data_IF_854716222246
#
_entry.id   IF_854716222246
#
_cell.length_a   1.000
_cell.length_b   1.000
_cell.length_c   1.000
_cell.angle_alpha   90.00
_cell.angle_beta   90.00
_cell.angle_gamma   90.00
#
_symmetry.space_group_name_H-M   'P 1'
#
loop_
_entity.id
_entity.type
_entity.pdbx_description
1 polymer ?
#
# COMPACT_ATOMS: atom_id res chain seq x y z
N UNK A 1 -11.39 23.30 9.36
CA UNK A 1 -12.64 23.24 8.38
C UNK A 1 -11.73 22.64 6.89
N UNK A 2 -10.40 23.19 6.78
CA UNK A 2 -9.99 22.80 5.26
C UNK A 2 -9.03 21.65 5.12
N UNK A 3 -8.71 21.34 6.02
CA UNK A 3 -7.74 19.90 6.32
C UNK A 3 -9.08 18.82 6.29
N UNK A 4 -10.46 19.03 6.76
CA UNK A 4 -11.90 17.68 6.90
C UNK A 4 -12.09 18.17 5.34
N UNK A 5 -12.53 18.97 4.70
CA UNK A 5 -12.69 19.05 3.10
C UNK A 5 -11.39 18.48 2.21
N UNK A 6 -9.83 18.82 2.40
CA UNK A 6 -9.04 17.73 1.85
C UNK A 6 -9.73 16.04 2.45
N UNK A 7 -9.47 16.01 3.52
CA UNK A 7 -9.77 14.59 3.63
C UNK A 7 -10.83 13.95 2.99
N UNK A 8 -12.17 14.55 2.77
CA UNK A 8 -13.06 14.07 2.13
C UNK A 8 -12.73 13.84 0.61
N UNK A 9 -12.01 14.62 0.05
CA UNK A 9 -11.46 15.10 -1.50
C UNK A 9 -10.74 14.02 -1.54
N UNK A 10 -9.28 13.39 -0.58
CA UNK A 10 -8.80 12.38 -0.80
C UNK A 10 -9.65 11.31 -0.42
N UNK A 11 -10.59 10.82 0.30
CA UNK A 11 -11.08 9.62 0.87
C UNK A 11 -11.80 9.30 -0.55
N UNK A 12 -12.57 10.42 -1.06
CA UNK A 12 -13.37 9.64 -2.16
C UNK A 12 -12.58 9.43 -3.44
N UNK A 13 -11.03 10.28 -3.64
CA UNK A 13 -10.59 10.16 -5.00
C UNK A 13 -10.00 8.65 -4.80
N UNK A 14 -9.38 8.36 -3.42
CA UNK A 14 -9.09 6.92 -2.68
C UNK A 14 -10.15 5.48 -3.43
N UNK A 15 -11.35 5.57 -2.70
CA UNK A 15 -12.43 5.03 -2.84
C UNK A 15 -12.42 4.68 -4.29
N UNK A 16 -12.98 5.82 -5.01
CA UNK A 16 -13.02 6.02 -6.18
C UNK A 16 -12.15 5.02 -7.60
N UNK A 17 -10.62 5.57 -6.97
CA UNK A 17 -9.86 4.85 -7.76
C UNK A 17 -9.43 3.48 -7.53
N UNK A 18 -9.87 2.75 -5.75
CA UNK A 18 -9.78 1.44 -5.72
C UNK A 18 -11.37 0.99 -6.26
N UNK A 19 -12.16 1.09 -6.51
CA UNK A 19 -13.18 0.81 -7.07
C UNK A 19 -13.19 0.00 -8.32
N UNK A 20 -12.39 0.95 -9.49
CA UNK A 20 -11.37 1.17 -10.62
C UNK A 20 -10.94 0.41 -10.50
N UNK A 21 -9.61 0.19 -10.29
CA UNK A 21 -8.76 -0.64 -10.05
C UNK A 21 -9.07 -2.23 -9.86
N UNK A 22 -10.24 -3.03 -9.13
CA UNK A 22 -10.85 -3.93 -9.01
C UNK A 22 -12.27 -4.60 -10.04
N UNK A 23 -12.38 -3.23 -10.46
CA UNK A 23 -13.73 -3.95 -11.40
C UNK A 23 -13.07 -3.34 -12.80
N UNK A 24 -12.04 -3.57 -13.46
CA UNK A 24 -11.29 -3.23 -14.86
C UNK A 24 -10.62 -4.47 -15.03
N UNK A 25 -10.97 -5.09 -16.25
CA UNK A 25 -10.44 -6.36 -16.63
C UNK A 25 -9.20 -6.21 -17.28
N UNK A 26 -8.55 -4.60 -17.53
CA UNK A 26 -7.03 -4.97 -18.57
C UNK A 26 -6.34 -4.52 -17.32
N UNK A 27 -5.66 -5.53 -17.23
CA UNK A 27 -4.51 -5.36 -16.19
C UNK A 27 -3.56 -4.22 -16.31
N UNK A 28 -3.28 -3.48 -17.00
CA UNK A 28 -2.38 -2.18 -17.28
C UNK A 28 -3.64 -1.08 -16.58
N UNK A 29 -4.79 -1.24 -16.58
CA UNK A 29 -5.64 0.06 -16.17
C UNK A 29 -5.77 -0.24 -14.84
N UNK A 30 -5.81 -1.53 -14.25
CA UNK A 30 -5.23 -1.88 -13.16
C UNK A 30 -4.57 -1.38 -12.18
N UNK A 31 -3.46 -1.62 -12.53
CA UNK A 31 -1.89 -1.06 -12.02
C UNK A 31 -2.45 0.35 -12.45
N UNK A 32 -2.39 0.96 -13.59
CA UNK A 32 -2.63 2.74 -13.23
C UNK A 32 -3.86 3.30 -11.79
N UNK A 33 -5.14 2.39 -11.94
CA UNK A 33 -5.86 2.86 -10.89
C UNK A 33 -5.14 2.38 -9.07
N UNK A 34 -4.46 1.18 -9.26
CA UNK A 34 -3.35 1.38 -8.12
C UNK A 34 -3.02 2.39 -7.55
N UNK A 35 -1.85 2.70 -9.01
CA UNK A 35 -1.25 3.69 -8.79
C UNK A 35 -1.65 5.17 -7.86
N UNK A 36 -3.07 5.65 -8.39
CA UNK A 36 -3.62 6.72 -7.85
C UNK A 36 -3.76 6.68 -6.91
N UNK A 37 -4.51 4.94 -6.38
CA UNK A 37 -4.89 4.78 -4.76
C UNK A 37 -3.12 5.13 -4.04
N UNK A 38 -2.46 4.41 -4.70
CA UNK A 38 -1.18 5.09 -3.65
C UNK A 38 -0.56 6.58 -3.36
N UNK A 39 -1.12 6.94 -4.55
CA UNK A 39 -0.73 8.76 -4.42
C UNK A 39 -1.69 9.17 -3.51
N UNK A 40 -3.20 8.33 -3.01
CA UNK A 40 -4.25 9.68 -2.47
C UNK A 40 -3.92 8.60 -1.00
N UNK A 41 -3.64 7.49 -0.61
CA UNK A 41 -2.35 6.94 0.43
C UNK A 41 -1.49 8.40 0.96
N UNK A 42 -0.27 8.52 -0.09
CA UNK A 42 0.56 9.89 0.32
C UNK A 42 -0.38 11.15 0.49
N UNK A 43 -1.20 11.47 -0.07
CA UNK A 43 -1.71 12.43 0.40
C UNK A 43 -2.64 12.74 1.97
N UNK A 44 -2.89 11.51 2.52
CA UNK A 44 -3.45 11.30 3.73
C UNK A 44 -2.20 11.14 4.83
N UNK A 45 -0.94 10.89 4.72
CA UNK A 45 0.01 11.06 5.12
C UNK A 45 0.40 12.57 5.22
N UNK A 46 0.48 13.69 4.16
CA UNK A 46 1.04 14.46 4.72
C UNK A 46 -0.26 15.34 4.97
N UNK A 47 -1.53 14.89 4.79
CA UNK A 47 -2.77 15.70 5.70
C UNK A 47 -2.55 15.55 7.17
N UNK A 48 -1.71 14.28 7.95
CA UNK A 48 -1.64 13.88 8.91
C UNK A 48 -0.67 14.02 10.14
N UNK A 49 0.00 15.47 8.45
CA UNK A 49 2.05 15.50 9.26
C UNK A 49 3.35 14.90 8.90
N UNK A 50 2.05 13.65 8.71
CA UNK A 50 3.53 12.62 8.80
C UNK A 50 4.38 12.91 7.32
N UNK A 51 5.07 13.82 7.17
CA UNK A 51 5.75 13.90 5.95
C UNK A 51 7.19 12.43 5.74
N UNK A 52 7.78 12.44 6.50
CA UNK A 52 8.66 11.20 6.17
C UNK A 52 7.87 9.53 5.13
N UNK A 53 6.43 9.78 6.28
CA UNK A 53 5.62 8.36 5.39
C UNK A 53 4.76 8.89 3.94
N UNK A 54 4.41 10.19 4.35
CA UNK A 54 4.55 10.48 2.69
C UNK A 54 5.33 10.41 1.53
N UNK A 55 6.47 10.70 1.85
CA UNK A 55 7.30 10.48 1.00
C UNK A 55 7.78 9.30 0.06
N UNK A 56 7.97 8.66 1.64
CA UNK A 56 8.17 6.95 1.87
C UNK A 56 7.28 6.24 0.80
N UNK A 57 5.87 7.08 0.89
CA UNK A 57 5.06 6.02 0.20
C UNK A 57 4.73 6.27 -1.58
N UNK A 58 5.32 7.27 -1.67
CA UNK A 58 5.57 7.99 -2.94
C UNK A 58 6.69 7.25 -3.54
N UNK A 59 7.79 7.49 -3.18
CA UNK A 59 9.39 6.99 -3.63
C UNK A 59 9.12 5.51 -3.57
N UNK A 60 8.76 4.46 -2.65
CA UNK A 60 8.76 3.50 -2.50
C UNK A 60 7.67 2.64 -2.98
N UNK A 61 6.81 3.03 -2.34
CA UNK A 61 5.05 2.43 -3.11
C UNK A 61 4.37 2.46 -4.90
N UNK A 62 4.74 3.75 -4.67
CA UNK A 62 4.31 4.94 -5.93
C UNK A 62 5.12 4.78 -6.94
N UNK A 63 6.41 4.42 -6.67
CA UNK A 63 7.78 4.87 -7.47
C UNK A 63 7.66 3.01 -7.54
N UNK A 64 8.85 2.66 -6.84
CA UNK A 64 9.88 1.65 -7.18
C UNK A 64 8.99 0.04 -7.44
N UNK A 65 7.94 -0.22 -6.12
CA UNK A 65 7.53 -1.35 -6.76
C UNK A 65 6.17 -1.28 -7.59
N UNK A 66 5.57 -0.26 -7.74
CA UNK A 66 4.28 -0.01 -8.90
C UNK A 66 5.31 0.14 -10.62
N UNK A 67 6.35 0.30 -10.19
CA UNK A 67 7.33 0.44 -11.44
C UNK A 67 7.81 -0.88 -11.91
N UNK A 68 8.16 -1.76 -11.15
CA UNK A 68 8.56 -3.28 -10.85
C UNK A 68 7.48 -4.15 -11.10
N UNK A 69 5.87 -4.04 -10.48
CA UNK A 69 4.56 -4.70 -11.14
C UNK A 69 4.16 -4.30 -12.78
N UNK A 70 4.46 -2.95 -12.66
CA UNK A 70 4.14 -2.51 -14.29
C UNK A 70 4.90 -3.27 -15.18
N UNK A 71 6.41 -3.58 -15.15
CA UNK A 71 7.11 -4.07 -15.74
C UNK A 71 7.07 -5.17 -16.18
N UNK A 72 6.90 -5.70 -14.86
CA UNK A 72 6.63 -7.60 -14.65
C UNK A 72 5.48 -7.78 -15.37
N UNK A 73 4.17 -7.23 -15.54
CA UNK A 73 2.93 -7.11 -16.36
C UNK A 73 3.34 -7.16 -18.13
N UNK A 74 3.94 -5.90 -18.18
CA UNK A 74 4.69 -5.67 -19.51
C UNK A 74 5.53 -6.72 -20.29
N UNK A 75 6.47 -7.47 -19.59
CA UNK A 75 7.12 -8.63 -20.30
C UNK A 75 6.34 -10.34 -20.22
N UNK A 76 4.94 -10.18 -19.92
CA UNK A 76 4.37 -10.99 -19.93
C UNK A 76 3.87 -11.16 -21.32
N UNK A 77 3.73 -12.17 -21.95
CA UNK A 77 3.48 -12.14 -23.26
C UNK A 77 1.88 -12.13 -23.02
N UNK A 78 1.62 -11.30 -24.15
CA UNK A 78 0.06 -10.55 -24.53
C UNK A 78 -0.68 -12.51 -24.62
N UNK A 79 -0.63 -13.39 -25.09
CA UNK A 79 -1.04 -14.25 -25.24
C UNK A 79 -1.73 -14.94 -23.93
N UNK A 80 -0.84 -14.94 -22.88
CA UNK A 80 -1.03 -15.53 -21.33
C UNK A 80 -1.79 -14.10 -21.22
N UNK A 81 -1.49 -13.02 -21.18
CA UNK A 81 -2.48 -12.19 -20.52
C UNK A 81 -3.96 -12.12 -21.18
N UNK A 82 -3.95 -12.60 -22.50
CA UNK A 82 -5.58 -12.46 -22.88
C UNK A 82 -6.18 -13.57 -22.11
N UNK A 83 -5.23 -15.24 -21.81
CA UNK A 83 -6.07 -16.00 -20.89
C UNK A 83 -6.36 -15.91 -19.29
N UNK A 84 -6.07 -14.65 -19.03
CA UNK A 84 -6.12 -14.00 -17.63
C UNK A 84 -7.40 -13.28 -17.38
N UNK A 85 -7.85 -13.11 -18.51
CA UNK A 85 -9.34 -12.48 -18.71
C UNK A 85 -10.57 -13.46 -17.93
N UNK A 86 -10.39 -12.84 -16.22
CA UNK A 86 -11.52 -13.38 -14.96
C UNK A 86 -12.24 -12.71 -15.55
N UNK A 87 -13.16 -13.22 -15.57
CA UNK A 87 -14.75 -13.32 -15.59
C UNK A 87 -14.97 -13.40 -14.44
N UNK A 88 -15.09 -12.39 -13.31
CA UNK A 88 -15.51 -12.33 -12.06
C UNK A 88 -17.28 -12.93 -12.03
N UNK A 89 -17.03 -14.25 -11.80
CA UNK A 89 -18.39 -14.91 -11.50
C UNK A 89 -19.37 -14.20 -10.32
N UNK A 90 -20.44 -14.22 -11.09
CA UNK A 90 -21.49 -12.80 -9.98
C UNK A 90 -21.65 -13.64 -8.45
N UNK A 91 -21.62 -15.13 -8.20
CA UNK A 91 -21.43 -15.61 -7.32
C UNK A 91 -20.36 -15.17 -6.17
N UNK A 92 -19.35 -14.78 -6.82
CA UNK A 92 -18.33 -14.58 -6.38
C UNK A 92 -18.30 -13.20 -5.81
N UNK A 93 -18.71 -12.23 -6.10
CA UNK A 93 -19.06 -11.06 -6.36
C UNK A 93 -19.65 -10.90 -5.47
N UNK A 94 -20.87 -11.58 -4.86
CA UNK A 94 -21.74 -11.47 -3.80
C UNK A 94 -21.23 -11.64 -2.72
N UNK A 95 -20.23 -12.95 -2.21
CA UNK A 95 -19.24 -13.28 -1.27
C UNK A 95 -18.07 -12.33 -0.69
N UNK A 96 -17.54 -11.51 -2.00
CA UNK A 96 -16.59 -10.57 -1.67
C UNK A 96 -17.31 -9.29 -0.75
N UNK A 97 -18.38 -8.85 -1.66
CA UNK A 97 -19.74 -7.61 -0.93
C UNK A 97 -19.88 -8.32 0.63
N UNK A 98 -20.24 -9.11 0.57
CA UNK A 98 -20.16 -9.86 1.85
C UNK A 98 -19.33 -9.37 3.13
N UNK A 99 -18.58 -10.40 3.10
CA UNK A 99 -16.86 -9.81 3.60
C UNK A 99 -16.54 -8.76 3.44
N UNK A 100 -16.69 -7.72 2.76
CA UNK A 100 -16.36 -6.37 2.62
C UNK A 100 -17.30 -5.28 3.69
N UNK A 101 -18.79 -6.19 3.65
CA UNK A 101 -20.04 -5.64 4.71
C UNK A 101 -19.15 -5.84 5.90
N UNK A 102 -18.94 -6.84 6.42
CA UNK A 102 -18.79 -7.78 7.62
C UNK A 102 -17.62 -6.90 8.11
N UNK A 103 -16.38 -7.08 7.17
CA UNK A 103 -15.22 -6.07 7.77
C UNK A 103 -15.07 -4.35 7.81
N UNK A 104 -16.38 -3.68 7.08
CA UNK A 104 -16.80 -2.11 7.49
C UNK A 104 -18.09 -2.32 9.18
N UNK A 105 -18.88 -3.33 9.12
CA UNK A 105 -19.43 -3.31 10.49
C UNK A 105 -18.25 -3.43 11.56
N UNK A 106 -17.09 -4.34 11.58
CA UNK A 106 -16.45 -4.57 12.65
C UNK A 106 -15.91 -3.56 12.70
N UNK A 107 -15.01 -2.70 12.04
CA UNK A 107 -14.24 -1.36 12.12
C UNK A 107 -15.17 -0.62 12.41
N UNK A 108 -16.23 -0.12 12.14
CA UNK A 108 -17.30 0.93 12.27
C UNK A 108 -17.66 0.63 14.38
N UNK A 109 -18.05 -0.77 14.45
CA UNK A 109 -18.39 -0.96 15.25
C UNK A 109 -16.96 -0.45 16.78
N UNK A 110 -15.83 -1.17 16.44
CA UNK A 110 -14.44 -0.62 17.22
C UNK A 110 -14.68 0.90 16.97
N UNK A 111 -14.41 1.80 16.17
CA UNK A 111 -14.37 3.13 16.17
C UNK A 111 -15.90 4.03 17.09
N UNK A 112 -16.88 3.05 17.10
CA UNK A 112 -18.06 3.59 17.50
C UNK A 112 -17.64 3.66 19.36
N UNK A 113 -17.00 2.43 19.71
CA UNK A 113 -16.69 1.78 21.21
C UNK A 113 -15.68 2.72 21.54
N UNK A 114 -14.27 2.58 20.84
CA UNK A 114 -13.34 3.41 21.20
C UNK A 114 -13.56 4.68 21.31
N UNK A 115 -13.54 5.46 22.56
CA UNK A 115 -13.51 6.71 22.57
C UNK A 115 -12.15 7.45 22.22
N UNK A 116 -11.96 7.19 20.91
CA UNK A 116 -10.89 8.35 20.08
C UNK A 116 -11.40 9.78 20.25
N UNK A 117 -12.39 10.18 20.24
CA UNK A 117 -12.92 11.69 20.30
C UNK A 117 -12.39 12.51 21.72
N UNK A 118 -11.69 11.98 22.36
CA UNK A 118 -11.80 12.35 23.86
C UNK A 118 -9.90 12.96 23.88
N UNK A 119 -9.17 12.27 23.06
CA UNK A 119 -7.73 12.75 22.86
C UNK A 119 -7.25 13.15 21.68
N UNK A 120 -6.92 14.84 22.38
CA UNK A 120 -6.23 15.50 21.15
C UNK A 120 -4.94 14.93 21.23
N UNK A 121 -4.56 14.44 20.27
CA UNK A 121 -3.33 13.90 19.73
C UNK A 121 -2.78 14.78 18.90
N UNK A 122 -2.26 15.58 19.32
CA UNK A 122 -1.36 16.72 19.26
C UNK A 122 -0.63 16.28 18.17
N UNK A 123 -0.77 16.26 16.90
CA UNK A 123 0.17 15.45 16.06
C UNK A 123 1.62 16.27 15.94
N UNK A 124 2.36 15.67 16.65
CA UNK A 124 4.09 16.04 16.63
C UNK A 124 4.73 15.11 15.82
N UNK A 125 4.65 16.01 14.48
CA UNK A 125 5.60 15.27 13.40
C UNK A 125 6.96 15.28 14.11
N UNK A 126 7.04 13.75 14.13
CA UNK A 126 8.37 13.25 14.71
C UNK A 126 9.46 13.26 13.88
N UNK A 127 10.66 14.21 14.12
CA UNK A 127 11.69 14.93 12.96
C UNK A 127 12.59 13.57 12.50
N UNK A 128 12.77 13.30 11.08
CA UNK A 128 13.33 12.27 10.08
C UNK A 128 14.63 12.03 11.09
N UNK A 129 15.61 12.71 11.24
CA UNK A 129 16.47 12.31 12.53
C UNK A 129 16.18 11.28 13.79
N UNK A 130 15.11 11.85 14.53
CA UNK A 130 14.81 11.33 15.81
C UNK A 130 14.31 9.60 15.36
N UNK A 131 13.59 9.51 14.27
CA UNK A 131 13.38 8.09 13.49
C UNK A 131 14.58 7.67 12.66
N UNK A 132 15.25 8.02 12.36
CA UNK A 132 16.71 7.81 11.75
C UNK A 132 17.39 7.09 13.03
N UNK A 133 17.01 7.62 14.00
CA UNK A 133 18.11 7.57 15.10
C UNK A 133 17.80 6.35 16.63
N UNK A 134 16.34 6.20 15.90
CA UNK A 134 15.98 4.85 16.79
C UNK A 134 16.01 4.07 15.77
N UNK A 135 16.01 3.98 14.63
CA UNK A 135 16.33 2.55 13.98
C UNK A 135 17.34 2.53 14.36
N UNK A 136 18.89 2.93 14.20
CA UNK A 136 20.44 2.31 13.43
C UNK A 136 20.35 2.49 15.39
N UNK A 137 19.83 3.06 16.77
CA UNK A 137 20.36 3.22 17.95
C UNK A 137 20.48 1.51 18.81
N UNK A 138 20.92 1.48 19.73
CA UNK A 138 21.05 0.04 20.41
C UNK A 138 20.83 0.38 21.84
N UNK A 139 20.39 2.14 22.39
CA UNK A 139 19.55 1.98 23.53
C UNK A 139 18.32 1.37 24.02
N UNK A 140 17.93 1.62 25.21
CA UNK A 140 16.36 0.92 25.72
C UNK A 140 15.80 1.46 24.55
N UNK A 141 14.64 1.03 24.33
CA UNK A 141 13.57 1.22 23.57
C UNK A 141 13.81 1.67 22.11
N UNK A 142 15.45 1.25 21.45
CA UNK A 142 15.59 1.55 20.07
C UNK A 142 15.23 0.35 19.24
N UNK A 143 15.56 0.37 18.04
CA UNK A 143 14.77 -0.76 17.05
C UNK A 143 15.88 -1.47 16.23
N UNK A 144 17.16 -1.29 16.31
CA UNK A 144 18.61 -1.65 15.78
C UNK A 144 18.21 -3.33 15.34
N UNK A 145 17.69 -3.95 16.87
CA UNK A 145 17.55 -5.38 16.15
C UNK A 145 16.38 -5.70 14.74
N UNK A 146 15.36 -5.31 14.28
CA UNK A 146 14.30 -5.55 13.70
C UNK A 146 14.89 -4.98 12.73
N UNK A 147 15.92 -3.78 12.79
CA UNK A 147 16.18 -3.22 11.50
C UNK A 147 17.40 -3.90 10.61
N UNK A 148 17.85 -4.43 11.37
CA UNK A 148 19.18 -5.62 11.09
C UNK A 148 18.33 -6.96 10.31
N UNK A 149 17.44 -7.49 10.99
CA UNK A 149 16.90 -8.61 11.01
C UNK A 149 16.05 -8.07 8.99
N UNK A 150 15.41 -6.99 9.12
CA UNK A 150 14.38 -6.54 7.71
C UNK A 150 15.74 -6.59 6.74
N UNK A 151 16.84 -6.04 6.92
CA UNK A 151 18.17 -5.85 5.94
C UNK A 151 18.56 -7.12 5.57
N UNK A 152 18.78 -8.01 6.89
CA UNK A 152 18.85 -9.47 5.94
C UNK A 152 17.73 -10.28 5.26
N UNK A 153 17.02 -9.64 5.55
CA UNK A 153 15.48 -10.38 4.84
C UNK A 153 15.65 -10.13 3.94
N UNK A 154 15.97 -8.09 3.49
CA UNK A 154 15.90 -7.91 1.94
C UNK A 154 17.14 -8.47 1.25
N UNK A 155 18.27 -8.80 1.72
CA UNK A 155 19.24 -9.27 1.08
C UNK A 155 18.85 -10.48 0.53
N UNK A 156 18.40 -11.29 1.20
CA UNK A 156 17.93 -13.02 0.76
C UNK A 156 16.44 -12.76 0.20
N UNK A 157 15.71 -11.77 0.22
CA UNK A 157 14.54 -11.38 -1.11
C UNK A 157 15.61 -11.28 -2.44
N UNK A 158 16.05 -10.36 -2.26
CA UNK A 158 17.15 -10.14 -3.93
C UNK A 158 18.19 -11.31 -4.23
N UNK A 159 18.73 -12.29 -3.33
CA UNK A 159 19.53 -12.89 -3.83
C UNK A 159 18.47 -14.29 -4.50
N UNK A 160 17.18 -14.55 -3.57
CA UNK A 160 16.37 -15.47 -4.27
C UNK A 160 15.84 -14.97 -5.48
N UNK A 161 15.31 -14.08 -5.83
CA UNK A 161 14.89 -13.82 -7.43
C UNK A 161 15.56 -13.48 -7.96
N UNK A 162 17.15 -13.41 -8.11
CA UNK A 162 18.14 -13.50 -8.88
C UNK A 162 18.25 -14.99 -9.40
N UNK A 163 18.25 -15.81 -8.29
CA UNK A 163 18.95 -17.08 -8.45
C UNK A 163 17.66 -17.74 -9.31
N UNK A 164 16.26 -17.34 -8.89
CA UNK A 164 15.38 -17.90 -9.85
C UNK A 164 15.25 -17.67 -11.02
N UNK A 165 15.47 -15.96 -11.57
CA UNK A 165 15.77 -15.78 -12.91
C UNK A 165 16.69 -16.28 -13.43
N UNK A 166 18.09 -16.97 -12.92
CA UNK A 166 19.13 -17.64 -13.89
C UNK A 166 18.26 -18.77 -13.84
N UNK A 167 17.41 -19.43 -13.00
CA UNK A 167 16.90 -21.01 -13.21
C UNK A 167 16.60 -21.01 -14.72
N UNK A 168 15.25 -20.37 -15.26
CA UNK A 168 14.77 -20.22 -16.42
C UNK A 168 15.28 -19.77 -17.63
N UNK A 169 17.17 -19.42 -17.79
CA UNK A 169 17.90 -19.44 -18.85
C UNK A 169 18.03 -20.79 -19.23
N UNK A 170 18.13 -21.86 -18.85
CA UNK A 170 18.45 -23.39 -18.77
C UNK A 170 17.38 -24.64 -18.83
N UNK A 171 16.49 -23.95 -19.29
CA UNK A 171 15.27 -25.17 -19.58
C UNK A 171 14.76 -24.36 -20.80
#
# INVERSE_FOLDING_TARGET
>A
MGNTVMFIILAVFIIASALMCVTTTKIMRAATFMLFVLFGVAGIYFLLDYTFLGAAQISVYAGGVTMIYVFAIQLVSKRTLQGLEERVKSSKMITGALAALVGLVVVGLILLKTGFYTQEIAGVEVPMKEIGTALVGSGKYQYVLPFEFISVFLLACIIGGLVVAIKEDKA
#
